data_IF_127321335908
#
_entry.id   IF_127321335908
#
_cell.length_a   1.000
_cell.length_b   1.000
_cell.length_c   1.000
_cell.angle_alpha   90.00
_cell.angle_beta   90.00
_cell.angle_gamma   90.00
#
_symmetry.space_group_name_H-M   'P 1'
#
loop_
_entity.id
_entity.type
_entity.pdbx_description
1 polymer ?
#
# COMPACT_ATOMS: atom_id res chain seq x y z
N UNK A 1 9.87 -42.54 -6.42
CA UNK A 1 10.22 -42.33 -4.97
C UNK A 1 10.71 -40.84 -4.73
N UNK A 2 11.69 -40.64 -5.16
CA UNK A 2 11.93 -39.57 -5.56
C UNK A 2 11.71 -38.31 -5.54
N UNK A 3 10.74 -38.13 -6.53
CA UNK A 3 10.19 -37.10 -6.95
C UNK A 3 9.18 -36.31 -6.46
N UNK A 4 8.89 -36.91 -5.00
CA UNK A 4 7.93 -36.66 -4.36
C UNK A 4 8.23 -35.67 -3.21
N UNK A 5 9.64 -35.72 -3.16
CA UNK A 5 10.42 -34.66 -2.39
C UNK A 5 10.27 -33.30 -3.03
N UNK A 6 10.81 -33.27 -4.22
CA UNK A 6 10.61 -31.93 -5.18
C UNK A 6 9.49 -30.98 -4.62
N UNK A 7 8.21 -31.68 -5.19
CA UNK A 7 6.89 -31.01 -4.74
C UNK A 7 7.01 -29.96 -3.36
N UNK A 8 7.41 -30.74 -2.37
CA UNK A 8 7.46 -29.77 -0.82
C UNK A 8 8.45 -28.97 -0.94
N UNK A 9 9.13 -28.86 -1.58
CA UNK A 9 10.09 -27.35 -1.62
C UNK A 9 9.70 -26.35 -2.15
N UNK A 10 9.00 -26.74 -3.60
CA UNK A 10 8.37 -25.48 -4.24
C UNK A 10 7.44 -24.66 -3.67
N UNK A 11 7.01 -25.82 -2.69
CA UNK A 11 5.56 -24.89 -1.76
C UNK A 11 5.67 -24.14 -0.98
N UNK A 12 7.15 -23.83 -0.11
CA UNK A 12 7.48 -23.33 0.97
C UNK A 12 8.29 -22.01 0.54
N UNK A 13 8.12 -21.26 -0.58
CA UNK A 13 8.54 -20.26 -1.07
C UNK A 13 8.33 -18.75 -1.57
N UNK A 14 6.77 -18.54 -0.78
CA UNK A 14 6.47 -17.20 -1.47
C UNK A 14 5.69 -16.50 -0.28
N UNK A 15 6.46 -15.94 0.56
CA UNK A 15 5.55 -15.83 1.87
C UNK A 15 5.53 -14.16 1.59
N UNK A 16 5.77 -13.12 0.72
CA UNK A 16 6.25 -11.85 1.07
C UNK A 16 4.88 -11.17 0.20
N UNK A 17 4.17 -11.42 -0.87
CA UNK A 17 3.41 -11.09 -2.04
C UNK A 17 2.17 -11.29 -1.80
N UNK A 18 1.44 -9.80 -1.40
CA UNK A 18 0.10 -10.48 -1.26
C UNK A 18 -0.60 -10.88 -2.43
N UNK A 19 -1.51 -11.99 -1.88
CA UNK A 19 -2.14 -13.27 -2.96
C UNK A 19 -3.07 -12.64 -3.71
N UNK A 20 -2.96 -12.56 -4.76
CA UNK A 20 -4.19 -12.07 -5.95
C UNK A 20 -5.15 -13.14 -6.00
N UNK A 21 -6.21 -12.37 -4.87
CA UNK A 21 -7.42 -13.22 -4.38
C UNK A 21 -9.04 -12.49 -5.34
N UNK A 22 -8.55 -12.02 -5.95
CA UNK A 22 -10.01 -10.84 -6.39
C UNK A 22 -10.35 -9.79 -5.49
N UNK A 23 -10.22 -9.81 -4.04
CA UNK A 23 -10.40 -9.06 -2.93
C UNK A 23 -9.55 -8.59 -2.52
N UNK A 24 -9.88 -7.27 -2.34
CA UNK A 24 -8.10 -6.27 -1.48
C UNK A 24 -8.77 -6.88 -0.21
N UNK A 25 -7.68 -6.25 0.58
CA UNK A 25 -7.86 -6.67 1.84
C UNK A 25 -8.56 -5.09 2.63
N UNK A 26 -9.61 -5.17 3.06
CA UNK A 26 -10.48 -4.83 3.89
C UNK A 26 -9.95 -3.67 4.28
N UNK A 27 -8.85 -3.45 5.06
CA UNK A 27 -8.05 -2.28 5.66
C UNK A 27 -7.11 -1.17 4.50
N UNK A 28 -6.65 -1.96 3.09
CA UNK A 28 -6.09 -1.22 2.39
C UNK A 28 -7.32 -0.38 1.40
N UNK A 29 -8.39 -0.81 1.58
CA UNK A 29 -9.29 -0.17 1.04
C UNK A 29 -9.78 1.23 1.80
N UNK A 30 -10.04 0.34 3.48
CA UNK A 30 -10.36 1.89 4.60
C UNK A 30 -8.92 3.04 3.83
N UNK A 31 -8.05 2.50 4.10
CA UNK A 31 -6.97 3.15 4.37
C UNK A 31 -6.62 3.90 2.58
N UNK A 32 -7.17 3.57 1.40
CA UNK A 32 -6.92 4.04 0.15
C UNK A 32 -7.85 5.26 0.55
N UNK A 33 -9.56 5.32 1.23
CA UNK A 33 -10.44 6.28 1.34
C UNK A 33 -9.96 7.10 1.99
N UNK A 34 -9.36 6.68 2.93
CA UNK A 34 -8.93 7.86 4.12
C UNK A 34 -7.83 9.14 3.85
N UNK A 35 -6.97 8.26 2.67
CA UNK A 35 -5.77 8.90 2.75
C UNK A 35 -6.35 9.94 1.15
N UNK A 36 -7.19 9.20 0.41
CA UNK A 36 -7.49 9.87 -0.83
C UNK A 36 -8.60 11.76 -0.56
N UNK A 37 -9.37 11.07 1.35
CA UNK A 37 -9.67 12.28 2.00
C UNK A 37 -8.78 13.33 2.01
N UNK A 38 -7.71 12.89 3.13
CA UNK A 38 -7.02 13.59 3.19
C UNK A 38 -6.05 14.55 1.84
N UNK A 39 -5.52 14.21 0.78
CA UNK A 39 -5.40 14.17 -0.37
C UNK A 39 -5.91 15.51 -0.81
N UNK A 40 -6.96 16.07 -0.54
CA UNK A 40 -7.79 17.57 -0.42
C UNK A 40 -8.02 18.35 0.29
N UNK A 41 -6.87 18.15 1.29
CA UNK A 41 -6.65 18.53 2.77
C UNK A 41 -5.97 20.55 2.74
N UNK A 42 -6.35 21.44 2.90
CA UNK A 42 -5.45 22.62 2.83
C UNK A 42 -4.55 22.56 3.17
N UNK A 43 -4.01 22.02 4.24
CA UNK A 43 -2.74 22.27 4.94
C UNK A 43 -1.51 21.23 3.53
N UNK A 44 -1.11 21.78 2.88
CA UNK A 44 0.02 21.10 1.93
C UNK A 44 0.55 19.66 2.53
N UNK A 45 1.06 19.68 3.99
CA UNK A 45 1.84 18.64 4.41
C UNK A 45 0.75 17.26 4.34
N UNK A 46 -0.35 17.86 4.72
CA UNK A 46 -1.68 16.73 5.14
C UNK A 46 -1.67 15.85 3.26
N UNK A 47 -1.95 17.28 2.60
CA UNK A 47 -2.03 16.63 0.89
C UNK A 47 -1.48 15.76 0.58
N UNK A 48 -0.05 16.48 1.19
CA UNK A 48 1.14 15.60 0.53
C UNK A 48 1.47 14.17 0.84
N UNK A 49 1.25 13.92 2.28
CA UNK A 49 0.98 12.80 2.98
C UNK A 49 0.01 12.00 2.26
N UNK A 50 -1.36 12.25 2.14
CA UNK A 50 -2.78 11.73 1.64
C UNK A 50 -2.47 11.43 0.17
N UNK A 51 -2.31 12.30 -0.58
CA UNK A 51 -1.44 11.53 -2.22
C UNK A 51 -0.41 10.88 -2.19
N UNK A 52 0.50 10.92 -1.54
CA UNK A 52 1.23 9.53 -1.08
C UNK A 52 0.71 8.60 -1.14
N UNK A 53 0.26 8.44 0.51
CA UNK A 53 -0.63 7.63 0.97
C UNK A 53 -1.77 6.77 0.15
N UNK A 54 -2.71 7.28 -0.44
CA UNK A 54 -3.58 7.04 -1.30
C UNK A 54 -2.99 6.04 -3.02
N UNK A 55 -1.66 6.47 -3.02
CA UNK A 55 -0.93 5.40 -4.24
C UNK A 55 -0.48 4.72 -3.78
N UNK A 56 0.31 4.59 -1.96
CA UNK A 56 0.72 3.26 -1.73
C UNK A 56 -0.85 2.01 -1.94
N UNK A 57 -1.33 2.46 -0.84
CA UNK A 57 -2.74 1.24 -1.02
C UNK A 57 -3.45 0.93 -1.95
N UNK A 58 -3.52 2.14 -3.20
CA UNK A 58 -3.92 2.29 -4.15
C UNK A 58 -3.39 0.56 -5.28
N UNK A 59 -1.75 0.62 -5.30
CA UNK A 59 -0.97 -0.19 -5.30
C UNK A 59 -1.05 -1.84 -4.66
N UNK A 60 -1.39 -1.84 -3.36
CA UNK A 60 -1.66 -3.15 -2.44
C UNK A 60 -3.24 -3.39 -3.18
N UNK A 61 -4.23 -2.71 -3.19
CA UNK A 61 -5.17 -2.86 -3.63
C UNK A 61 -5.16 -3.65 -5.26
N UNK A 62 -4.43 -3.17 -5.97
CA UNK A 62 -4.07 -3.41 -7.54
C UNK A 62 -3.55 -4.46 -7.64
N UNK A 63 -2.56 -5.07 -6.41
CA UNK A 63 -1.71 -6.57 -6.71
C UNK A 63 -2.83 -7.26 -6.02
N UNK A 64 -3.78 -7.11 -4.96
CA UNK A 64 -4.52 -8.50 -4.32
C UNK A 64 -5.58 -8.60 -5.32
N UNK A 65 -6.44 -7.26 -6.06
CA UNK A 65 -7.47 -7.15 -6.74
C UNK A 65 -6.98 -6.80 -8.63
N UNK A 66 -6.56 -7.29 -9.35
CA UNK A 66 -7.16 -6.11 -10.32
C UNK A 66 -8.03 -5.54 -11.24
N UNK A 67 -8.01 -4.77 -11.18
CA UNK A 67 -9.44 -4.03 -11.58
C UNK A 67 -10.76 -3.98 -10.80
N UNK A 68 -9.70 -3.58 -9.62
CA UNK A 68 -10.97 -3.25 -8.63
C UNK A 68 -11.71 -2.22 -8.58
N UNK A 69 -12.60 -1.74 -8.75
CA UNK A 69 -13.35 -0.34 -8.89
C UNK A 69 -13.28 0.17 -7.39
N UNK A 70 -11.79 1.19 -7.72
CA UNK A 70 -11.57 1.94 -6.57
C UNK A 70 -12.73 3.06 -6.09
N UNK A 71 -13.98 3.46 -7.28
CA UNK A 71 -14.55 4.37 -6.95
C UNK A 71 -15.42 3.79 -5.45
N UNK A 72 -15.68 2.69 -5.73
CA UNK A 72 -16.50 1.84 -4.51
C UNK A 72 -15.84 2.09 -3.10
N UNK A 73 -14.68 2.37 -3.24
CA UNK A 73 -13.78 2.69 -1.72
C UNK A 73 -14.20 3.60 -1.24
N UNK A 74 -14.16 4.48 -2.30
CA UNK A 74 -15.01 6.13 -1.57
C UNK A 74 -16.16 6.24 -0.88
N UNK A 75 -16.87 5.46 -1.46
CA UNK A 75 -18.67 4.95 -0.64
C UNK A 75 -18.46 4.32 0.73
N UNK A 76 -17.38 3.79 1.41
CA UNK A 76 -16.94 3.27 2.71
C UNK A 76 -17.17 4.10 3.32
N UNK A 77 -18.18 3.67 4.71
CA UNK A 77 -17.92 5.19 6.08
C UNK A 77 -17.09 4.96 6.41
N UNK A 78 -16.23 5.57 7.30
CA UNK A 78 -15.02 5.75 8.12
C UNK A 78 -15.91 5.83 9.40
N UNK A 79 -15.59 4.94 10.63
CA UNK A 79 -16.07 4.82 11.60
C UNK A 79 -15.28 5.72 12.71
N UNK A 80 -14.12 5.11 12.94
CA UNK A 80 -12.96 5.41 14.08
C UNK A 80 -12.19 6.32 13.47
N UNK A 81 -12.64 6.94 12.71
CA UNK A 81 -10.71 8.07 12.38
C UNK A 81 -9.82 7.99 12.81
N UNK A 82 -9.54 8.15 14.02
CA UNK A 82 -8.16 8.42 14.53
C UNK A 82 -7.84 6.98 14.68
N UNK A 83 -8.48 5.80 15.05
CA UNK A 83 -7.95 4.84 14.82
C UNK A 83 -7.59 3.65 13.99
N UNK A 84 -8.46 4.36 12.65
CA UNK A 84 -7.99 4.15 11.02
C UNK A 84 -6.70 4.68 10.58
N UNK A 85 -6.93 6.13 11.28
CA UNK A 85 -5.87 6.60 10.38
C UNK A 85 -4.28 5.77 11.01
N UNK A 86 -4.17 5.87 12.48
CA UNK A 86 -3.23 4.98 13.26
C UNK A 86 -2.64 4.02 12.34
N UNK A 87 -4.00 3.02 12.14
CA UNK A 87 -3.41 1.68 11.63
C UNK A 87 -3.29 2.13 10.29
N UNK A 88 -3.60 3.00 9.23
CA UNK A 88 -2.74 3.40 8.20
C UNK A 88 -1.51 4.06 8.14
N UNK A 89 -1.33 4.72 9.53
CA UNK A 89 0.06 5.07 9.70
C UNK A 89 0.97 3.77 9.64
N UNK A 90 0.75 2.72 10.55
CA UNK A 90 1.77 1.65 10.95
C UNK A 90 1.62 0.97 9.84
N UNK A 91 0.98 1.19 8.43
CA UNK A 91 1.10 -0.50 7.31
C UNK A 91 2.43 0.97 6.80
N UNK A 92 2.22 2.36 6.38
CA UNK A 92 3.25 3.32 6.19
C UNK A 92 4.19 3.17 6.20
N UNK A 93 4.19 2.96 7.18
CA UNK A 93 5.82 3.15 7.99
C UNK A 93 6.26 1.36 7.99
N UNK A 94 5.37 1.01 7.76
CA UNK A 94 6.44 -0.42 7.89
C UNK A 94 7.13 -0.59 6.28
N UNK A 95 6.11 -0.26 5.46
CA UNK A 95 6.50 -0.48 3.89
C UNK A 95 7.21 0.82 3.31
N UNK A 96 7.70 1.91 4.53
CA UNK A 96 7.91 3.57 4.17
C UNK A 96 9.47 3.38 4.12
N UNK A 97 9.72 2.69 5.07
CA UNK A 97 11.39 2.30 5.12
C UNK A 97 11.74 2.36 3.73
N UNK A 98 11.34 1.67 2.77
CA UNK A 98 11.57 1.40 1.28
C UNK A 98 11.43 2.76 0.71
N UNK A 99 10.50 3.10 0.94
CA UNK A 99 10.27 4.45 -0.12
C UNK A 99 11.09 5.53 0.32
N UNK A 100 11.07 5.70 1.72
CA UNK A 100 12.62 6.62 2.10
C UNK A 100 13.74 6.10 1.53
N UNK A 101 14.33 5.10 1.34
CA UNK A 101 15.67 4.52 1.03
C UNK A 101 15.25 4.79 -0.67
N UNK A 102 14.22 4.74 -1.49
CA UNK A 102 14.09 4.68 -2.91
C UNK A 102 14.36 6.20 -3.56
N UNK A 103 13.60 7.26 -2.14
CA UNK A 103 13.48 8.88 -2.00
C UNK A 103 15.10 9.16 -2.09
N UNK A 104 15.64 8.97 -1.28
CA UNK A 104 16.85 9.30 -1.14
C UNK A 104 18.03 8.86 -1.82
N UNK A 105 17.96 7.78 -2.31
CA UNK A 105 18.42 7.09 -3.50
C UNK A 105 18.31 8.18 -4.88
N UNK A 106 17.20 8.65 -5.06
CA UNK A 106 16.89 8.88 -6.19
C UNK A 106 17.51 10.78 -6.17
N UNK A 107 17.35 11.46 -4.93
CA UNK A 107 17.80 12.46 -4.76
C UNK A 107 19.45 12.29 -4.71
N UNK A 108 20.14 11.67 -4.41
CA UNK A 108 21.59 11.38 -4.63
C UNK A 108 21.88 11.70 -6.23
N UNK A 109 21.19 10.31 -6.70
CA UNK A 109 21.56 10.28 -8.45
C UNK A 109 21.06 11.67 -9.15
N UNK A 110 20.05 12.33 -8.59
CA UNK A 110 19.85 13.34 -9.53
C UNK A 110 21.09 14.30 -8.62
N UNK A 111 20.99 14.45 -7.76
CA UNK A 111 22.64 15.09 -7.39
C UNK A 111 24.03 15.19 -8.86
N UNK A 112 24.36 13.55 -8.22
CA UNK A 112 25.55 13.35 -9.13
C UNK A 112 25.28 14.17 -10.33
N UNK A 113 24.40 13.66 -11.08
CA UNK A 113 23.93 14.70 -12.70
C UNK A 113 24.40 15.94 -12.62
N UNK A 114 24.31 17.12 -11.53
CA UNK A 114 24.44 18.24 -11.65
C UNK A 114 25.80 18.71 -11.89
#
# INVERSE_FOLDING_TARGET
MESVLLALLISATSPAAPADTGVPAPLDVDCFRLMAELADDEDPRIRSMGTVGAQYFLGRIDAAAPGYDVDRAMDRAIGDRDGLLRRCGEVLRAGGRDFRAVGESLVSSGRSEI
#
